data_IF_989939395764
#
_entry.id   IF_989939395764
#
_cell.length_a   1.000
_cell.length_b   1.000
_cell.length_c   1.000
_cell.angle_alpha   90.00
_cell.angle_beta   90.00
_cell.angle_gamma   90.00
#
_symmetry.space_group_name_H-M   'P 1'
#
loop_
_entity.id
_entity.type
_entity.pdbx_description
1 polymer ?
#
# COMPACT_ATOMS: atom_id res chain seq x y z
N UNK A 1 -30.87 -4.65 5.41
CA UNK A 1 -29.68 -3.89 5.78
C UNK A 1 -28.73 -4.50 6.51
N UNK A 2 -28.70 -5.98 7.25
CA UNK A 2 -27.88 -6.26 7.87
C UNK A 2 -26.61 -7.41 7.72
N UNK A 3 -26.82 -7.88 6.97
CA UNK A 3 -26.08 -8.83 6.16
C UNK A 3 -25.07 -8.67 5.49
N UNK A 4 -24.42 -7.81 5.17
CA UNK A 4 -23.48 -6.91 4.28
C UNK A 4 -22.27 -7.04 5.04
N UNK A 5 -22.61 -6.08 5.98
CA UNK A 5 -21.97 -5.29 7.16
C UNK A 5 -21.14 -6.22 7.66
N UNK A 6 -21.34 -7.64 8.17
CA UNK A 6 -20.52 -8.52 8.71
C UNK A 6 -19.47 -9.02 7.82
N UNK A 7 -19.71 -9.33 6.34
CA UNK A 7 -19.28 -9.86 5.05
C UNK A 7 -18.27 -9.26 4.94
N UNK A 8 -18.26 -7.89 4.43
CA UNK A 8 -17.08 -6.84 4.11
C UNK A 8 -15.93 -7.10 5.17
N UNK A 9 -15.92 -7.64 6.28
CA UNK A 9 -15.19 -7.99 7.59
C UNK A 9 -13.93 -9.09 7.38
N UNK A 10 -14.96 -10.20 7.08
CA UNK A 10 -14.59 -11.34 6.64
C UNK A 10 -14.15 -11.95 5.06
N UNK A 11 -14.13 -10.37 4.40
CA UNK A 11 -13.56 -10.64 3.18
C UNK A 11 -11.76 -9.93 3.13
N UNK A 12 -11.05 -9.41 4.18
CA UNK A 12 -9.64 -9.60 4.23
C UNK A 12 -9.25 -11.39 4.06
N UNK A 13 -8.39 -11.68 2.66
CA UNK A 13 -7.83 -12.12 3.03
C UNK A 13 -6.97 -12.76 4.24
N UNK A 14 -6.69 -13.53 4.71
CA UNK A 14 -5.79 -13.32 5.65
C UNK A 14 -3.95 -13.01 5.44
N UNK A 15 -3.50 -11.73 5.53
CA UNK A 15 -2.66 -11.76 5.16
C UNK A 15 -2.05 -12.50 5.59
N UNK A 16 -0.69 -13.19 5.42
CA UNK A 16 -0.26 -14.03 6.05
C UNK A 16 0.46 -13.96 7.45
N UNK A 17 -0.12 -13.98 8.32
CA UNK A 17 0.99 -13.62 10.08
C UNK A 17 1.96 -15.00 10.19
N UNK A 18 2.19 -16.13 9.14
CA UNK A 18 3.54 -16.43 9.37
C UNK A 18 4.92 -15.71 8.86
N UNK A 19 4.53 -14.72 8.46
CA UNK A 19 5.82 -13.84 7.71
C UNK A 19 6.51 -13.16 9.30
N UNK A 20 5.56 -12.50 10.02
CA UNK A 20 5.97 -12.03 11.23
C UNK A 20 6.39 -13.00 11.93
N UNK A 21 6.19 -14.30 12.72
CA UNK A 21 6.51 -15.32 13.12
C UNK A 21 8.00 -16.15 12.54
N UNK A 22 7.76 -16.02 11.19
CA UNK A 22 9.64 -16.04 10.62
C UNK A 22 10.40 -15.71 10.47
N UNK A 23 10.29 -14.05 10.66
CA UNK A 23 11.30 -13.22 10.83
C UNK A 23 11.51 -12.90 12.40
N UNK A 24 10.98 -13.08 13.28
CA UNK A 24 11.01 -13.57 14.65
C UNK A 24 11.70 -14.16 15.31
N UNK A 25 11.63 -15.50 13.91
CA UNK A 25 12.12 -17.02 14.88
C UNK A 25 13.78 -16.87 14.13
N UNK A 26 14.00 -16.00 13.46
CA UNK A 26 15.31 -15.46 12.69
C UNK A 26 15.75 -14.94 13.22
N UNK A 27 15.68 -13.70 14.00
CA UNK A 27 16.13 -12.95 15.08
C UNK A 27 16.49 -11.77 14.70
N UNK A 28 16.97 -10.88 15.66
CA UNK A 28 18.12 -9.99 14.54
C UNK A 28 16.96 -8.63 14.00
N UNK A 29 16.13 -8.74 13.45
CA UNK A 29 15.37 -7.97 12.87
C UNK A 29 14.67 -6.60 13.69
N UNK A 30 15.29 -5.28 13.21
CA UNK A 30 14.42 -4.25 14.18
C UNK A 30 13.14 -3.71 13.56
N UNK A 31 13.05 -4.04 11.94
CA UNK A 31 12.54 -4.09 10.86
C UNK A 31 12.27 -4.63 9.53
N UNK A 32 11.58 -5.08 8.74
CA UNK A 32 11.54 -5.96 7.63
C UNK A 32 10.76 -5.37 6.97
N UNK A 33 11.06 -5.32 5.34
CA UNK A 33 9.98 -4.48 4.61
C UNK A 33 9.68 -5.73 3.89
N UNK A 34 8.15 -5.63 4.08
CA UNK A 34 7.09 -6.21 4.04
C UNK A 34 6.16 -5.73 2.19
N UNK A 35 6.14 -6.58 1.02
CA UNK A 35 5.57 -6.63 0.24
C UNK A 35 4.39 -6.41 0.19
N UNK A 36 2.73 -5.66 0.09
CA UNK A 36 1.34 -5.48 0.20
C UNK A 36 1.21 -4.79 -1.65
N UNK A 37 0.23 -5.84 -2.26
CA UNK A 37 -0.04 -5.07 -3.62
C UNK A 37 -1.61 -4.64 -3.40
N UNK A 38 -1.79 -3.76 -4.04
CA UNK A 38 -3.02 -2.72 -4.38
C UNK A 38 -3.10 -2.97 -5.88
N UNK A 39 -4.02 -3.71 -6.06
CA UNK A 39 -4.28 -3.82 -7.80
C UNK A 39 -5.12 -2.74 -8.25
N UNK A 40 -4.87 -1.60 -7.81
CA UNK A 40 -6.47 -0.78 -8.21
C UNK A 40 -6.06 0.64 -8.96
N UNK A 41 -6.99 0.67 -10.67
CA UNK A 41 -6.74 1.24 -11.42
C UNK A 41 -7.56 2.59 -11.89
N UNK A 42 -8.63 2.05 -11.02
CA UNK A 42 -9.92 3.19 -12.02
C UNK A 42 -10.19 4.63 -11.03
N UNK A 43 -9.24 4.83 -10.42
CA UNK A 43 -8.75 6.18 -10.36
C UNK A 43 -8.05 7.50 -10.63
N UNK A 44 -7.16 6.24 -11.62
CA UNK A 44 -6.61 6.76 -13.07
C UNK A 44 -7.34 7.74 -14.05
N UNK A 45 -6.95 8.78 -14.50
CA UNK A 45 -7.27 9.72 -15.15
C UNK A 45 -7.42 9.19 -16.83
N UNK A 46 -6.58 8.51 -17.02
CA UNK A 46 -6.31 8.15 -18.80
C UNK A 46 -6.32 6.54 -18.72
N UNK A 47 -5.31 6.35 -18.44
CA UNK A 47 -5.44 4.63 -18.19
C UNK A 47 -5.22 3.48 -16.59
N UNK A 48 -5.96 2.25 -16.97
CA UNK A 48 -5.80 1.33 -15.82
C UNK A 48 -5.32 0.28 -15.61
N UNK A 49 -3.95 0.73 -16.72
CA UNK A 49 -2.85 -0.46 -15.93
C UNK A 49 -2.32 -0.75 -15.29
N UNK A 50 -2.15 0.60 -14.22
CA UNK A 50 -1.34 0.34 -12.92
C UNK A 50 -2.24 -0.96 -12.10
N UNK A 51 -3.63 -1.26 -12.60
CA UNK A 51 -4.03 -2.12 -11.72
C UNK A 51 -3.60 -4.07 -11.83
N UNK A 52 -2.47 -4.29 -12.70
CA UNK A 52 -1.39 -5.24 -13.26
C UNK A 52 -0.26 -5.14 -12.88
N UNK A 53 -0.04 -4.64 -11.87
CA UNK A 53 1.96 -3.66 -12.04
C UNK A 53 1.81 -4.75 -10.56
N UNK A 54 1.43 -4.75 -9.35
CA UNK A 54 2.08 -5.38 -8.66
C UNK A 54 2.86 -7.08 -8.80
N UNK A 55 1.78 -8.12 -9.41
CA UNK A 55 2.22 -9.48 -9.84
C UNK A 55 3.87 -9.11 -10.78
N UNK A 56 3.34 -7.73 -12.01
CA UNK A 56 4.69 -7.80 -12.49
C UNK A 56 5.84 -7.39 -11.87
N UNK A 57 6.49 -6.69 -11.04
CA UNK A 57 6.80 -5.84 -10.20
C UNK A 57 7.35 -7.31 -9.16
N UNK A 58 6.91 -8.40 -9.48
CA UNK A 58 7.25 -9.35 -8.15
C UNK A 58 8.36 -10.30 -8.92
N UNK A 59 7.51 -10.62 -10.53
CA UNK A 59 8.30 -11.22 -11.34
C UNK A 59 9.89 -10.19 -11.50
N UNK A 60 9.93 -9.12 -11.76
CA UNK A 60 10.78 -8.56 -11.88
C UNK A 60 11.83 -8.53 -10.67
N UNK A 61 11.65 -8.41 -9.50
CA UNK A 61 12.14 -8.62 -8.19
C UNK A 61 13.22 -9.80 -8.61
N UNK A 62 12.96 -10.62 -8.82
CA UNK A 62 13.00 -12.56 -8.84
C UNK A 62 13.59 -12.98 -10.10
N UNK A 63 13.81 -12.34 -11.16
CA UNK A 63 13.90 -12.24 -12.46
C UNK A 63 15.42 -12.90 -12.48
N UNK A 64 15.20 -14.51 -13.37
CA UNK A 64 16.50 -14.75 -13.26
C UNK A 64 17.73 -14.40 -14.23
N UNK A 65 17.77 -13.51 -14.61
CA UNK A 65 18.72 -12.17 -15.47
C UNK A 65 19.26 -11.51 -13.93
N UNK A 66 18.69 -11.47 -13.32
CA UNK A 66 19.12 -10.54 -11.76
C UNK A 66 20.35 -11.75 -10.59
N UNK A 67 20.77 -10.73 -9.69
CA UNK A 67 20.80 -11.50 -8.64
C UNK A 67 20.01 -11.16 -7.42
N UNK A 68 20.20 -11.88 -6.25
CA UNK A 68 19.29 -11.43 -4.86
C UNK A 68 20.21 -10.10 -4.27
N UNK A 69 20.79 -9.50 -4.33
CA UNK A 69 21.98 -8.81 -3.44
C UNK A 69 21.56 -7.24 -4.51
N UNK A 70 20.89 -6.42 -3.32
CA UNK A 70 21.09 -4.71 -3.22
C UNK A 70 22.27 -4.43 -3.72
N UNK A 71 22.11 -3.14 -3.97
CA UNK A 71 23.41 -2.54 -4.42
C UNK A 71 24.57 -2.21 -3.31
N UNK A 72 23.70 -1.86 -1.44
CA UNK A 72 24.75 -1.73 -0.42
C UNK A 72 24.87 -3.03 0.11
N UNK A 73 24.38 -4.53 -0.58
CA UNK A 73 25.47 -5.70 0.06
C UNK A 73 24.08 -6.49 0.70
N UNK A 74 22.87 -6.16 1.13
CA UNK A 74 21.70 -6.74 1.30
C UNK A 74 21.38 -7.84 0.70
N UNK A 75 20.88 -8.98 1.25
CA UNK A 75 20.46 -10.26 0.39
C UNK A 75 18.84 -10.16 0.83
N UNK A 76 18.53 -10.13 -0.46
CA UNK A 76 16.48 -10.36 -1.09
C UNK A 76 16.26 -11.67 -0.20
N UNK A 77 16.96 -12.41 -0.15
CA UNK A 77 16.45 -14.05 -0.29
C UNK A 77 16.53 -13.88 1.87
N UNK A 78 16.80 -13.17 2.43
CA UNK A 78 16.47 -13.71 3.61
C UNK A 78 15.14 -12.54 4.35
N UNK A 79 14.69 -13.43 4.88
CA UNK A 79 12.89 -13.05 5.37
C UNK A 79 13.22 -11.66 6.18
N UNK A 80 14.70 -11.70 6.81
CA UNK A 80 14.45 -10.45 7.55
C UNK A 80 14.47 -8.93 6.75
N UNK A 81 15.15 -9.13 5.48
CA UNK A 81 15.10 -7.67 4.48
C UNK A 81 13.95 -7.60 3.75
N UNK A 82 13.29 -8.84 3.29
CA UNK A 82 12.07 -8.95 2.66
C UNK A 82 10.97 -9.75 2.53
N UNK A 83 10.19 -9.10 3.12
CA UNK A 83 8.91 -10.30 2.83
C UNK A 83 7.96 -10.38 1.52
N UNK A 84 6.89 -11.14 1.74
CA UNK A 84 5.69 -10.33 0.39
C UNK A 84 4.44 -10.81 1.79
N UNK A 85 3.57 -10.71 1.86
CA UNK A 85 2.32 -11.07 2.13
C UNK A 85 0.75 -10.92 1.41
N UNK A 86 1.18 -10.42 0.07
CA UNK A 86 0.49 -10.80 -1.63
C UNK A 86 -0.21 -9.65 -1.64
N UNK A 87 -1.51 -9.76 -2.15
CA UNK A 87 -2.34 -8.39 -2.68
C UNK A 87 -3.90 -8.44 -2.21
N UNK A 88 -4.10 -7.37 -2.25
CA UNK A 88 -5.72 -7.21 -1.52
C UNK A 88 -6.66 -7.30 -2.51
N UNK A 89 -7.21 -7.75 -2.41
CA UNK A 89 -8.39 -8.64 -3.47
C UNK A 89 -9.29 -7.81 -4.15
N UNK A 90 -8.83 -6.29 -4.48
CA UNK A 90 -9.44 -5.15 -5.11
C UNK A 90 -10.72 -5.52 -6.00
N UNK A 91 -10.35 -6.04 -7.05
CA UNK A 91 -10.98 -6.68 -7.82
C UNK A 91 -12.78 -7.29 -7.75
N UNK A 92 -12.36 -8.27 -6.60
CA UNK A 92 -13.20 -9.00 -6.06
C UNK A 92 -14.31 -7.98 -4.83
N UNK A 93 -13.71 -7.04 -4.30
CA UNK A 93 -14.54 -6.03 -3.73
C UNK A 93 -15.39 -5.28 -4.24
N UNK A 94 -14.84 -4.88 -5.35
CA UNK A 94 -15.41 -4.07 -6.78
C UNK A 94 -17.03 -4.45 -6.85
N UNK A 95 -16.66 -6.14 -7.62
CA UNK A 95 -17.11 -6.96 -7.86
C UNK A 95 -18.96 -6.69 -6.53
N UNK A 96 -18.19 -6.47 -5.62
CA UNK A 96 -19.38 -7.42 -4.59
C UNK A 96 -20.42 -6.02 -4.73
N UNK A 97 -19.96 -4.85 -5.33
CA UNK A 97 -20.59 -3.31 -4.65
C UNK A 97 -20.71 -2.43 -3.70
N UNK A 98 -19.32 -2.73 -3.55
CA UNK A 98 -18.50 -1.90 -2.52
C UNK A 98 -17.80 -0.43 -2.99
N UNK A 99 -18.45 0.27 -2.40
CA UNK A 99 -18.20 2.19 -2.37
C UNK A 99 -16.61 2.21 -2.49
N UNK A 100 -15.98 3.41 -3.13
CA UNK A 100 -14.60 3.67 -2.67
C UNK A 100 -13.83 4.02 -1.65
N UNK A 101 -14.98 4.74 -0.90
CA UNK A 101 -14.93 5.13 0.52
C UNK A 101 -14.53 3.57 1.41
N UNK A 102 -15.19 2.77 0.90
CA UNK A 102 -15.17 1.85 2.18
C UNK A 102 -14.04 0.85 1.34
N UNK A 103 -13.87 0.70 0.24
CA UNK A 103 -12.73 0.30 -0.54
C UNK A 103 -11.31 0.78 -0.05
N UNK A 104 -11.29 2.03 0.04
CA UNK A 104 -10.09 2.88 0.62
C UNK A 104 -9.97 2.57 2.37
N UNK A 105 -10.68 2.42 2.99
CA UNK A 105 -10.88 1.70 4.24
C UNK A 105 -9.70 0.53 4.25
N UNK A 106 -10.78 -0.58 3.48
CA UNK A 106 -10.27 -1.77 3.31
C UNK A 106 -8.69 -1.93 2.92
N UNK A 107 -8.23 -0.94 2.00
CA UNK A 107 -6.55 -0.57 1.90
C UNK A 107 -6.03 -0.45 3.29
N UNK A 108 -6.30 1.01 3.61
CA UNK A 108 -5.85 1.21 5.01
C UNK A 108 -5.76 -0.20 6.08
N UNK A 109 -6.81 -0.78 6.54
CA UNK A 109 -6.78 -2.09 7.92
C UNK A 109 -5.41 -2.82 7.30
N UNK A 110 -5.85 -2.93 5.96
CA UNK A 110 -4.80 -4.41 5.03
C UNK A 110 -3.49 -3.59 5.65
N UNK A 111 -2.63 -2.87 5.61
CA UNK A 111 -2.00 -1.88 5.50
C UNK A 111 -1.62 -1.83 7.24
N UNK A 112 -2.40 -1.59 8.15
CA UNK A 112 -2.43 -1.75 9.51
C UNK A 112 -2.04 -3.38 9.91
N UNK A 113 -2.53 -4.09 9.43
CA UNK A 113 -1.96 -5.73 9.66
C UNK A 113 -0.88 -6.35 9.50
N UNK A 114 -0.42 -4.99 8.21
CA UNK A 114 0.67 -5.96 8.44
C UNK A 114 1.80 -4.85 9.23
N UNK A 115 1.75 -4.08 9.68
CA UNK A 115 1.96 -2.88 11.11
C UNK A 115 2.17 -3.70 12.17
N UNK A 116 0.87 -4.62 12.31
CA UNK A 116 0.71 -5.26 13.69
C UNK A 116 1.39 -6.86 13.91
N UNK A 117 1.97 -6.61 12.74
CA UNK A 117 3.28 -7.91 12.61
C UNK A 117 4.21 -7.33 13.31
N UNK A 118 4.72 -7.35 14.15
CA UNK A 118 6.23 -6.97 14.36
C UNK A 118 7.77 -7.91 13.94
N UNK A 119 8.46 -7.89 13.32
CA UNK A 119 9.08 -6.35 13.26
C UNK A 119 8.52 -5.54 11.30
N UNK A 120 7.25 -5.98 11.01
CA UNK A 120 7.14 -6.05 9.69
C UNK A 120 7.12 -4.29 9.41
N UNK A 121 7.36 -3.76 8.36
CA UNK A 121 6.92 -2.58 7.60
C UNK A 121 6.33 -2.37 6.02
N UNK A 122 5.47 -1.63 5.86
CA UNK A 122 4.94 -1.85 4.83
C UNK A 122 5.46 -1.22 3.46
N UNK A 123 5.60 -1.67 2.63
CA UNK A 123 6.37 -1.48 1.47
C UNK A 123 4.75 -1.48 0.41
N UNK A 124 4.04 -1.28 -0.02
CA UNK A 124 2.86 -1.00 -0.70
C UNK A 124 3.39 -1.03 -2.54
N UNK A 125 2.87 -2.01 -3.09
CA UNK A 125 2.98 -2.15 -4.66
C UNK A 125 1.79 -1.21 -5.32
N UNK A 126 1.75 -0.57 -5.73
CA UNK A 126 0.42 0.34 -6.41
C UNK A 126 0.03 -0.37 -7.18
N UNK A 127 -1.55 0.23 -7.62
CA UNK A 127 -1.97 0.32 -8.89
C UNK A 127 -1.36 1.69 -8.85
N UNK A 128 -2.29 2.55 -9.16
CA UNK A 128 -2.81 4.10 -9.59
C UNK A 128 -2.47 4.90 -8.00
N UNK A 129 -1.93 5.95 -8.39
CA UNK A 129 -1.57 6.68 -7.07
C UNK A 129 -2.65 7.15 -6.19
N UNK A 130 -3.83 7.06 -6.24
CA UNK A 130 -5.09 7.34 -5.28
C UNK A 130 -4.53 6.38 -4.31
N UNK A 131 -4.25 5.41 -3.67
CA UNK A 131 -3.57 3.61 -2.81
C UNK A 131 -2.51 4.83 -1.93
N UNK A 132 -2.16 6.00 -2.33
CA UNK A 132 -1.13 6.83 -1.26
C UNK A 132 -1.78 7.22 0.16
N UNK A 133 -3.16 8.19 -0.40
CA UNK A 133 -3.89 8.32 0.75
C UNK A 133 -4.67 7.43 1.77
N UNK A 134 -5.08 6.20 1.44
CA UNK A 134 -5.39 5.26 2.72
C UNK A 134 -4.26 4.94 3.39
N UNK A 135 -3.05 4.57 2.58
CA UNK A 135 -1.85 4.16 3.01
C UNK A 135 -1.30 5.28 4.20
N UNK A 136 -1.09 6.57 3.78
CA UNK A 136 -0.61 7.03 4.72
C UNK A 136 -1.65 7.59 5.88
N UNK A 137 -2.69 7.69 5.83
CA UNK A 137 -3.41 7.39 6.71
C UNK A 137 -3.24 6.76 7.60
N UNK A 138 -3.53 5.24 6.90
CA UNK A 138 -3.23 3.95 7.86
C UNK A 138 -1.90 4.32 8.84
N UNK A 139 -0.64 4.10 8.40
CA UNK A 139 0.43 4.70 8.73
C UNK A 139 0.69 5.71 10.12
N UNK A 140 -0.11 7.08 9.56
CA UNK A 140 -0.25 8.41 10.59
C UNK A 140 -1.24 7.67 11.88
N UNK A 141 -2.32 7.02 11.53
CA UNK A 141 -2.88 6.47 12.20
C UNK A 141 -2.31 5.48 13.85
N UNK A 142 -1.62 4.70 12.81
CA UNK A 142 -0.85 3.20 13.51
C UNK A 142 0.10 3.83 14.26
N UNK A 143 1.15 4.78 13.79
CA UNK A 143 1.87 5.88 14.50
C UNK A 143 1.96 6.73 15.59
N UNK A 144 0.11 7.14 15.91
CA UNK A 144 0.36 8.06 16.78
C UNK A 144 -0.08 9.42 16.14
N UNK A 145 0.38 9.78 15.18
CA UNK A 145 0.79 11.42 14.73
C UNK A 145 1.40 11.21 13.40
N UNK A 146 1.73 12.51 12.72
CA UNK A 146 1.68 12.86 11.44
C UNK A 146 2.80 12.42 10.55
N UNK A 147 2.97 12.06 9.66
CA UNK A 147 4.80 11.74 9.19
C UNK A 147 5.38 12.84 8.41
N UNK A 148 6.93 12.93 7.89
CA UNK A 148 7.16 13.83 7.13
C UNK A 148 7.40 12.28 5.63
N UNK A 149 6.89 13.28 4.34
CA UNK A 149 7.05 12.54 3.11
C UNK A 149 7.77 13.31 2.10
N UNK A 150 8.66 12.59 1.63
CA UNK A 150 9.68 12.29 0.24
C UNK A 150 8.49 12.06 -0.83
N UNK A 151 7.80 12.86 -1.34
CA UNK A 151 6.96 12.77 -3.15
C UNK A 151 8.21 12.31 -4.21
N UNK A 152 8.21 11.89 -5.02
CA UNK A 152 9.10 11.80 -6.17
C UNK A 152 7.84 11.40 -6.87
N UNK A 153 7.50 12.62 -7.93
CA UNK A 153 6.58 12.32 -8.71
C UNK A 153 6.43 13.45 -10.07
N UNK A 154 6.60 13.30 -11.09
CA UNK A 154 6.63 14.19 -12.18
C UNK A 154 4.86 15.29 -11.58
N UNK A 155 4.34 15.09 -11.36
CA UNK A 155 2.74 15.77 -10.47
C UNK A 155 2.64 15.85 -9.16
N UNK A 156 2.29 16.94 -8.98
CA UNK A 156 2.04 17.17 -7.40
C UNK A 156 0.77 16.25 -6.55
N UNK A 157 -0.49 15.66 -7.81
CA UNK A 157 -1.32 15.10 -7.52
C UNK A 157 -2.22 15.78 -6.04
N UNK A 158 -1.97 17.22 -6.15
CA UNK A 158 -3.09 18.10 -5.24
C UNK A 158 -3.97 18.43 -5.14
N UNK A 159 -4.85 18.12 -6.64
CA UNK A 159 -6.04 18.77 -6.44
C UNK A 159 -7.11 18.36 -5.31
N UNK A 160 -8.00 19.34 -5.73
CA UNK A 160 -8.81 19.30 -4.72
C UNK A 160 -10.00 17.99 -5.36
N UNK A 161 -10.73 18.44 -6.03
CA UNK A 161 -11.60 17.22 -7.05
C UNK A 161 -11.61 16.81 -8.38
N UNK A 162 -10.19 15.96 -8.60
CA UNK A 162 -9.78 15.90 -10.00
C UNK A 162 -11.05 15.16 -10.42
N UNK A 163 -11.44 15.93 -11.80
CA UNK A 163 -12.81 15.58 -12.69
C UNK A 163 -14.24 15.13 -11.90
N UNK A 164 -13.92 15.80 -10.58
CA UNK A 164 -15.47 15.39 -9.69
C UNK A 164 -14.90 14.19 -8.58
N UNK A 165 -14.04 13.57 -8.70
CA UNK A 165 -13.57 12.17 -8.26
C UNK A 165 -12.41 12.81 -6.76
N UNK A 166 -13.00 12.74 -5.71
CA UNK A 166 -11.93 12.90 -4.66
C UNK A 166 -11.18 11.93 -3.93
N UNK A 167 -11.27 11.02 -5.11
CA UNK A 167 -10.08 9.64 -4.64
C UNK A 167 -9.74 9.37 -6.16
N UNK A 168 -9.32 10.32 -7.02
CA UNK A 168 -8.38 10.44 -8.30
C UNK A 168 -7.03 10.47 -7.95
N UNK A 169 -6.38 9.90 -8.54
CA UNK A 169 -4.80 9.43 -8.57
C UNK A 169 -4.00 11.10 -8.03
N UNK A 170 -4.72 12.18 -8.92
CA UNK A 170 -4.07 13.04 -9.03
C UNK A 170 -4.67 14.04 -7.83
N UNK A 171 -5.18 13.41 -6.72
CA UNK A 171 -6.00 14.03 -5.95
C UNK A 171 -5.41 13.58 -4.63
N UNK A 172 -4.54 12.62 -4.31
CA UNK A 172 -4.41 11.83 -2.89
C UNK A 172 -3.72 12.54 -2.50
N UNK A 173 -2.81 13.27 -2.52
CA UNK A 173 -2.33 14.46 -2.10
C UNK A 173 -3.19 15.20 -1.05
N UNK A 174 -3.88 15.98 -1.58
CA UNK A 174 -4.66 16.64 -1.25
C UNK A 174 -5.67 16.42 -0.03
N UNK A 175 -6.15 14.73 -0.40
CA UNK A 175 -6.64 13.91 0.92
C UNK A 175 -5.64 13.93 1.96
N UNK A 176 -4.47 13.75 1.75
CA UNK A 176 -3.28 13.25 3.17
C UNK A 176 -3.34 14.62 3.36
N UNK A 177 -3.32 16.06 3.13
CA UNK A 177 -3.00 17.36 3.91
C UNK A 177 -3.99 17.67 4.39
N UNK A 178 -5.14 17.67 4.30
CA UNK A 178 -6.20 17.90 4.48
C UNK A 178 -6.95 16.70 6.04
N UNK A 179 -6.31 15.64 6.30
CA UNK A 179 -6.41 14.92 6.91
C UNK A 179 -5.26 14.95 8.11
N UNK A 180 -4.30 16.07 8.27
CA UNK A 180 -3.11 16.20 8.86
C UNK A 180 -2.33 14.88 9.30
N UNK A 181 -2.31 13.95 8.29
CA UNK A 181 -1.53 13.18 8.21
C UNK A 181 -0.14 13.13 8.37
N UNK A 182 0.43 14.38 7.31
CA UNK A 182 1.77 14.77 6.47
C UNK A 182 1.98 16.09 6.98
N UNK A 183 3.34 16.53 7.69
CA UNK A 183 3.91 17.45 8.37
C UNK A 183 4.41 18.63 7.37
N UNK A 184 5.26 17.93 6.54
CA UNK A 184 6.37 17.98 5.59
C UNK A 184 6.23 17.40 4.20
N UNK A 185 5.61 17.68 3.52
CA UNK A 185 5.48 17.24 2.03
C UNK A 185 6.41 17.67 1.09
N UNK A 186 7.57 17.03 0.83
CA UNK A 186 8.94 17.36 0.09
C UNK A 186 8.53 16.60 -1.59
N UNK A 187 8.17 17.41 -2.81
CA UNK A 187 7.50 17.11 -3.68
C UNK A 187 8.89 17.19 -4.68
N UNK A 188 9.67 16.12 -5.24
CA UNK A 188 11.05 16.22 -6.05
C UNK A 188 10.28 16.60 -6.99
N UNK A 189 9.86 17.49 -8.49
CA UNK A 189 9.69 16.76 -9.60
C UNK A 189 10.73 16.58 -10.70
N UNK A 190 10.60 14.99 -10.57
CA UNK A 190 11.71 14.26 -11.69
C UNK A 190 10.90 13.94 -13.29
#
# INVERSE_FOLDING_TARGET
MSNIVRRGIHYMPALNAAKGELVRALGGAKATSTLLGVPLGHNSSFLQGPAFAPPRIREAIWCGSTNSTTEEGKELQDARVLTDVGDVPIQEIRDCGVDDHRLMNVIGESVKLVMDEDPLRPLVLGGDHSISFPVIRAVSEKLGGPVDVLHLDAHPDNYDAFEGNIYSHASSFARVMEGDYVRRLLQAII
#
